data_IF_439426954186
#
_entry.id   IF_439426954186
#
_cell.length_a   1.000
_cell.length_b   1.000
_cell.length_c   1.000
_cell.angle_alpha   90.00
_cell.angle_beta   90.00
_cell.angle_gamma   90.00
#
_symmetry.space_group_name_H-M   'P 1'
#
loop_
_entity.id
_entity.type
_entity.pdbx_description
1 polymer ?
#
# COMPACT_ATOMS: atom_id res chain seq x y z
N UNK A 1 30.73 12.31 2.33
CA UNK A 1 30.18 10.80 2.28
C UNK A 1 31.27 10.19 3.54
N UNK A 2 30.86 9.82 4.74
CA UNK A 2 31.60 8.90 5.45
C UNK A 2 32.02 7.67 5.65
N UNK A 3 33.24 7.09 5.03
CA UNK A 3 33.56 6.00 4.62
C UNK A 3 33.34 5.01 5.37
N UNK A 4 32.66 3.65 4.66
CA UNK A 4 32.14 3.05 5.49
C UNK A 4 30.69 3.00 6.25
N UNK A 5 29.75 4.00 6.61
CA UNK A 5 28.24 4.33 7.14
C UNK A 5 27.29 4.15 5.81
N UNK A 6 26.14 3.45 6.32
CA UNK A 6 25.23 3.15 5.71
C UNK A 6 24.50 4.24 5.11
N UNK A 7 23.94 4.67 3.52
CA UNK A 7 23.62 5.55 3.31
C UNK A 7 22.30 5.81 3.30
N UNK A 8 20.94 6.55 3.32
CA UNK A 8 19.81 6.75 3.53
C UNK A 8 19.34 5.21 2.65
N UNK A 9 18.80 4.63 3.05
CA UNK A 9 18.86 3.29 2.36
C UNK A 9 16.59 3.50 2.02
N UNK A 10 16.14 3.27 0.94
CA UNK A 10 14.87 2.72 0.97
C UNK A 10 14.38 1.71 0.44
N UNK A 11 14.06 0.69 0.72
CA UNK A 11 13.49 -0.73 0.04
C UNK A 11 12.27 -0.71 -0.32
N UNK A 12 11.45 -1.15 -1.35
CA UNK A 12 10.23 -1.06 -1.12
C UNK A 12 9.76 -2.55 -1.70
N UNK A 13 8.87 -3.40 -0.70
CA UNK A 13 8.66 -4.86 -1.04
C UNK A 13 7.17 -4.76 -1.71
N UNK A 14 6.58 -5.43 -2.90
CA UNK A 14 5.28 -5.49 -3.01
C UNK A 14 5.21 -7.07 -3.01
N UNK A 15 4.15 -7.60 -2.45
CA UNK A 15 3.97 -9.20 -2.48
C UNK A 15 2.35 -9.39 -1.97
N UNK A 16 2.23 -10.43 -2.97
CA UNK A 16 0.60 -10.60 -2.62
C UNK A 16 -0.09 -10.42 -1.58
N UNK A 17 -1.73 -10.30 -1.45
CA UNK A 17 -2.02 -10.40 -0.20
C UNK A 17 -3.74 -10.97 -0.59
N UNK A 18 -4.26 -10.84 -2.22
CA UNK A 18 -5.34 -11.11 -1.97
C UNK A 18 -6.14 -10.00 -1.77
N UNK A 19 -7.63 -10.90 -2.28
CA UNK A 19 -9.17 -10.02 -1.76
C UNK A 19 -9.34 -9.98 -0.33
N UNK A 20 -8.82 -8.65 0.55
CA UNK A 20 -8.93 -8.29 1.76
C UNK A 20 -9.67 -7.29 1.49
N UNK A 21 -10.84 -7.22 3.06
CA UNK A 21 -11.49 -6.00 3.27
C UNK A 21 -10.09 -4.51 3.57
N UNK A 22 -9.95 -3.82 3.17
CA UNK A 22 -8.67 -2.85 3.10
C UNK A 22 -8.47 -2.74 4.64
N UNK A 23 -9.14 -2.09 5.22
CA UNK A 23 -9.03 -1.48 6.81
C UNK A 23 -8.28 -3.13 7.52
N UNK A 24 -8.91 -4.05 7.43
CA UNK A 24 -8.09 -5.18 7.62
C UNK A 24 -7.58 -5.79 7.16
N UNK A 25 -6.94 -5.36 5.62
CA UNK A 25 -5.48 -5.79 5.50
C UNK A 25 -4.64 -4.80 5.74
N UNK A 26 -4.95 -3.93 6.26
CA UNK A 26 -3.34 -2.90 6.71
C UNK A 26 -3.14 -3.71 8.12
N UNK A 27 -4.23 -3.79 8.77
CA UNK A 27 -4.25 -4.19 10.08
C UNK A 27 -3.46 -5.46 10.22
N UNK A 28 -3.76 -6.64 9.45
CA UNK A 28 -3.06 -7.58 9.66
C UNK A 28 -2.05 -7.37 8.97
N UNK A 29 -1.18 -6.51 7.92
CA UNK A 29 0.13 -6.67 7.15
C UNK A 29 0.53 -5.81 8.30
N UNK A 30 0.13 -5.20 9.20
CA UNK A 30 0.91 -4.61 10.03
C UNK A 30 1.21 -5.60 11.19
N UNK A 31 0.83 -6.72 11.51
CA UNK A 31 0.76 -7.69 12.53
C UNK A 31 1.99 -8.20 12.04
N UNK A 32 2.02 -8.68 10.45
CA UNK A 32 3.13 -9.38 9.51
C UNK A 32 4.33 -8.55 10.30
N UNK A 33 4.40 -7.44 9.67
CA UNK A 33 5.37 -6.86 9.95
C UNK A 33 6.02 -6.37 10.75
N UNK A 34 5.61 -6.09 11.98
CA UNK A 34 5.93 -6.22 13.44
C UNK A 34 6.48 -7.76 13.16
N UNK A 35 6.03 -8.99 13.27
CA UNK A 35 6.67 -10.39 12.97
C UNK A 35 7.84 -9.92 12.98
N UNK A 36 8.20 -9.67 11.06
CA UNK A 36 9.13 -9.25 10.74
C UNK A 36 10.27 -8.43 11.24
N UNK A 37 9.96 -7.44 11.73
CA UNK A 37 10.92 -7.21 13.37
C UNK A 37 11.84 -7.98 14.34
N UNK A 38 10.41 -8.84 15.10
CA UNK A 38 11.05 -9.69 15.72
C UNK A 38 11.68 -10.50 15.27
N UNK A 39 11.72 -11.14 14.09
CA UNK A 39 12.65 -11.98 13.51
C UNK A 39 14.00 -11.79 13.47
N UNK A 40 13.86 -10.30 13.19
CA UNK A 40 14.94 -9.55 12.87
C UNK A 40 15.97 -9.40 13.91
N UNK A 41 15.13 -8.95 15.01
CA UNK A 41 15.39 -8.87 16.44
C UNK A 41 16.61 -10.63 16.63
N UNK A 42 15.53 -11.55 16.65
CA UNK A 42 15.85 -13.13 17.38
C UNK A 42 17.13 -13.71 16.45
N UNK A 43 17.28 -12.98 14.97
CA UNK A 43 18.66 -13.22 14.02
C UNK A 43 19.64 -12.69 14.52
N UNK A 44 19.67 -11.23 15.72
CA UNK A 44 21.08 -10.48 16.11
C UNK A 44 20.77 -9.87 14.54
N UNK A 45 20.17 -9.47 13.71
CA UNK A 45 20.23 -8.37 12.67
C UNK A 45 19.81 -6.97 13.13
N UNK A 46 19.00 -6.41 14.42
CA UNK A 46 18.88 -5.69 14.71
C UNK A 46 18.38 -5.72 16.43
N UNK A 47 18.90 -5.08 17.30
CA UNK A 47 19.13 -4.45 18.57
C UNK A 47 18.61 -3.75 19.14
N UNK A 48 18.22 -2.80 20.37
CA UNK A 48 17.46 -1.93 21.20
C UNK A 48 16.23 -1.87 20.06
N UNK A 49 15.66 -2.09 19.59
CA UNK A 49 14.41 -2.04 18.95
C UNK A 49 13.43 -0.88 20.03
N UNK A 50 12.73 0.02 19.05
CA UNK A 50 11.98 0.64 19.84
C UNK A 50 11.08 1.66 18.50
N UNK A 51 9.56 1.08 19.01
CA UNK A 51 9.19 1.80 18.12
C UNK A 51 8.53 2.80 18.61
N UNK A 52 7.95 3.88 18.03
CA UNK A 52 8.01 5.58 18.16
C UNK A 52 6.56 5.83 18.37
N UNK A 53 6.15 5.86 17.41
CA UNK A 53 4.30 5.94 16.43
C UNK A 53 4.01 5.00 15.84
N UNK A 54 3.11 4.73 15.39
CA UNK A 54 2.18 4.00 14.42
C UNK A 54 1.10 4.81 14.30
N UNK A 55 0.86 5.47 13.23
CA UNK A 55 -0.44 6.14 12.55
C UNK A 55 -1.04 6.11 11.21
N UNK A 56 -2.05 6.20 10.82
CA UNK A 56 -2.31 5.91 9.45
C UNK A 56 -1.87 7.26 8.58
N UNK A 57 -1.30 6.66 7.55
CA UNK A 57 -0.70 7.19 6.63
C UNK A 57 -1.79 7.63 5.27
N UNK A 58 -2.74 8.33 4.80
CA UNK A 58 -3.04 8.82 3.62
C UNK A 58 -2.14 8.96 2.37
N UNK A 59 -2.50 8.15 1.72
CA UNK A 59 -1.59 8.97 0.19
C UNK A 59 -2.46 9.91 -0.49
N UNK A 60 -1.71 10.37 -1.08
CA UNK A 60 -2.03 12.07 -1.70
C UNK A 60 -3.87 11.35 -3.23
N UNK A 61 -4.80 11.95 -2.71
CA UNK A 61 -6.45 11.45 -3.33
C UNK A 61 -6.06 11.97 -5.15
N UNK A 62 -6.28 10.86 -6.04
CA UNK A 62 -6.40 11.58 -7.40
C UNK A 62 -6.80 12.90 -7.17
N UNK A 63 -6.57 14.02 -8.52
CA UNK A 63 -7.07 15.18 -8.23
C UNK A 63 -8.57 14.89 -8.28
N UNK A 64 -9.47 15.99 -7.17
CA UNK A 64 -11.07 16.01 -7.42
C UNK A 64 -11.40 16.03 -8.45
N UNK A 65 -12.66 15.38 -8.88
CA UNK A 65 -13.47 15.35 -9.77
C UNK A 65 -13.85 16.98 -9.25
N UNK A 66 -13.91 18.33 -10.13
CA UNK A 66 -14.68 19.69 -9.93
C UNK A 66 -15.99 19.07 -10.22
N UNK A 67 -16.92 17.86 -10.66
CA UNK A 67 -18.12 18.29 -11.12
C UNK A 67 -19.41 18.21 -9.56
N UNK A 68 -20.13 18.72 -9.97
CA UNK A 68 -21.01 19.55 -9.21
C UNK A 68 -22.23 18.65 -8.54
N UNK A 69 -22.14 17.84 -7.85
CA UNK A 69 -23.76 17.06 -7.72
C UNK A 69 -24.97 17.99 -8.01
N UNK A 70 -25.73 17.24 -9.14
CA UNK A 70 -27.24 17.57 -9.34
C UNK A 70 -27.71 17.51 -8.29
N UNK A 71 -28.20 16.43 -7.29
CA UNK A 71 -28.42 16.23 -5.75
C UNK A 71 -27.91 15.17 -5.24
N UNK A 72 -28.82 15.06 -3.92
CA UNK A 72 -28.09 14.31 -2.69
C UNK A 72 -27.83 13.08 -3.16
N UNK A 73 -28.68 12.43 -3.78
CA UNK A 73 -27.86 11.25 -4.14
C UNK A 73 -26.75 11.19 -4.90
N UNK A 74 -26.49 12.04 -6.22
CA UNK A 74 -25.17 12.11 -6.76
C UNK A 74 -24.00 12.46 -5.77
N UNK A 75 -24.54 13.48 -4.60
CA UNK A 75 -22.80 14.27 -3.74
C UNK A 75 -23.16 12.67 -2.76
N UNK A 76 -23.51 11.60 -2.43
CA UNK A 76 -23.60 10.60 -1.86
C UNK A 76 -22.62 9.87 -2.43
N UNK A 77 -23.02 9.64 -3.68
CA UNK A 77 -22.28 8.71 -5.02
C UNK A 77 -20.80 9.02 -5.17
N UNK A 78 -20.80 10.38 -5.16
CA UNK A 78 -19.73 11.03 -5.63
C UNK A 78 -18.35 10.77 -3.89
N UNK A 79 -19.38 11.01 -3.08
CA UNK A 79 -18.36 10.70 -1.85
C UNK A 79 -17.91 9.22 -1.62
N UNK A 80 -18.46 8.67 -2.40
CA UNK A 80 -18.35 7.14 -1.61
C UNK A 80 -17.27 6.50 -2.83
N UNK A 81 -17.16 7.41 -4.13
CA UNK A 81 -16.18 7.09 -4.94
C UNK A 81 -14.86 7.50 -4.28
N UNK A 82 -14.97 9.21 -3.65
CA UNK A 82 -14.20 9.52 -3.31
C UNK A 82 -13.28 8.68 -1.76
N UNK A 83 -14.49 8.13 -1.51
CA UNK A 83 -13.93 7.10 -0.06
C UNK A 83 -13.14 6.00 -0.51
N UNK A 84 -14.00 5.52 -1.36
CA UNK A 84 -12.97 3.72 -2.06
C UNK A 84 -12.11 4.38 -2.99
N UNK A 85 -11.43 5.50 -3.78
CA UNK A 85 -10.13 5.71 -4.00
C UNK A 85 -9.12 6.20 -3.28
N UNK A 86 -10.01 6.13 -1.73
CA UNK A 86 -8.46 6.85 -1.32
C UNK A 86 -8.06 5.84 -0.34
N UNK A 87 -6.76 5.66 -0.96
CA UNK A 87 -5.68 4.82 -0.18
C UNK A 87 -5.43 5.29 0.81
N UNK A 88 -5.58 4.44 2.29
CA UNK A 88 -4.87 5.18 3.37
C UNK A 88 -3.88 3.32 3.50
N UNK A 89 -2.48 4.05 4.05
CA UNK A 89 -1.79 2.97 4.83
C UNK A 89 -1.50 3.40 6.56
N UNK A 90 -0.70 2.81 6.94
CA UNK A 90 -0.01 2.97 8.06
C UNK A 90 1.49 3.21 7.71
N UNK A 91 2.23 4.18 8.95
CA UNK A 91 3.60 4.52 9.14
C UNK A 91 3.63 4.17 10.57
N UNK A 92 4.65 3.31 10.47
CA UNK A 92 5.51 2.64 11.95
C UNK A 92 6.95 3.35 11.89
N UNK A 93 7.36 4.17 12.83
CA UNK A 93 8.11 4.78 12.53
C UNK A 93 8.96 3.94 14.05
N UNK A 94 10.22 3.90 14.05
CA UNK A 94 11.25 2.79 14.65
C UNK A 94 12.73 3.56 15.04
N UNK A 95 13.30 2.83 16.02
CA UNK A 95 14.75 3.07 15.98
C UNK A 95 15.07 2.18 16.54
N UNK A 96 16.38 1.37 15.94
CA UNK A 96 17.38 0.33 16.23
C UNK A 96 18.43 0.66 16.00
N UNK A 97 19.59 -0.46 16.51
CA UNK A 97 20.79 -0.57 16.25
C UNK A 97 20.85 -1.79 15.49
N UNK A 98 21.63 -1.20 14.00
CA UNK A 98 22.20 -1.94 13.20
C UNK A 98 23.36 -3.25 13.29
N UNK A 99 23.27 -4.03 13.32
CA UNK A 99 24.40 -4.90 13.68
C UNK A 99 25.56 -5.20 12.14
N UNK A 100 26.71 -6.05 12.34
CA UNK A 100 27.40 -5.92 13.74
C UNK A 100 27.84 -4.86 14.49
N UNK A 101 27.63 -3.81 13.69
CA UNK A 101 28.49 -1.95 14.26
C UNK A 101 28.20 -1.41 15.52
N UNK A 102 26.65 -2.12 15.82
CA UNK A 102 25.41 -1.10 16.65
C UNK A 102 25.43 -0.01 16.16
N UNK A 103 25.20 0.10 14.96
CA UNK A 103 25.00 1.80 14.46
C UNK A 103 23.71 1.99 14.95
N UNK A 104 23.17 3.28 15.27
CA UNK A 104 21.87 3.77 16.05
C UNK A 104 21.38 4.16 14.77
N UNK A 105 20.42 3.51 14.78
CA UNK A 105 19.66 3.52 13.20
C UNK A 105 18.03 4.80 13.23
N UNK A 106 17.70 6.16 12.78
CA UNK A 106 16.31 6.18 12.81
C UNK A 106 15.78 5.20 11.27
N UNK A 107 14.31 5.06 11.50
CA UNK A 107 13.55 3.75 10.63
C UNK A 107 12.45 4.31 10.40
N UNK A 108 11.81 4.53 9.23
CA UNK A 108 10.15 4.07 8.68
C UNK A 108 9.79 3.24 8.18
N UNK A 109 8.61 2.46 8.31
CA UNK A 109 8.01 1.45 7.54
C UNK A 109 6.31 2.27 7.50
N UNK A 110 6.40 1.81 5.72
CA UNK A 110 4.99 2.38 5.64
C UNK A 110 4.27 0.87 5.02
N UNK A 111 3.07 0.53 5.38
CA UNK A 111 2.19 -0.32 4.71
C UNK A 111 1.21 0.30 4.00
N UNK A 112 0.86 -0.63 2.66
CA UNK A 112 -0.20 -0.23 2.11
C UNK A 112 -1.51 -1.35 1.39
N UNK A 113 -2.38 -1.33 1.07
CA UNK A 113 -2.90 -2.52 0.48
C UNK A 113 -3.97 -1.90 -0.52
N UNK A 114 -3.34 -2.22 -1.54
CA UNK A 114 -3.79 -1.75 -3.05
C UNK A 114 -3.72 -3.02 -3.96
N UNK A 115 -4.57 -2.85 -4.98
CA UNK A 115 -4.78 -3.91 -6.38
C UNK A 115 -4.21 -5.32 -5.93
N UNK A 116 -5.05 -5.76 -4.56
CA UNK A 116 -4.56 -7.12 -3.80
C UNK A 116 -3.49 -7.36 -3.73
N UNK A 117 -2.44 -6.36 -3.14
CA UNK A 117 -1.08 -7.06 -2.95
C UNK A 117 -0.35 -5.70 -1.61
N UNK A 118 0.21 -5.82 -0.81
CA UNK A 118 0.82 -5.24 0.03
C UNK A 118 1.85 -4.55 -0.51
N UNK A 119 2.16 -3.26 -0.21
CA UNK A 119 3.36 -2.07 -0.75
C UNK A 119 3.82 -2.11 0.47
N UNK A 120 5.11 -2.23 0.77
CA UNK A 120 6.00 -2.06 1.86
C UNK A 120 6.96 -1.07 2.13
N UNK A 121 6.88 -0.12 2.30
CA UNK A 121 8.35 0.82 2.06
C UNK A 121 9.49 0.85 3.11
N UNK A 122 10.46 0.08 3.65
CA UNK A 122 11.17 0.71 4.73
C UNK A 122 12.41 1.48 4.26
N UNK A 123 12.46 2.35 5.17
CA UNK A 123 13.43 3.15 5.49
C UNK A 123 14.28 3.36 6.36
N UNK A 124 15.63 3.38 6.23
CA UNK A 124 16.52 3.73 7.55
C UNK A 124 17.84 4.60 7.40
N UNK A 125 18.19 5.47 8.03
CA UNK A 125 19.47 6.31 8.05
C UNK A 125 19.74 6.51 9.31
N UNK A 126 21.55 6.46 9.73
CA UNK A 126 22.32 6.27 10.68
C UNK A 126 21.98 7.86 11.35
N UNK A 127 21.39 7.66 12.28
CA UNK A 127 21.15 9.09 13.64
C UNK A 127 22.38 10.01 13.22
N UNK A 128 23.28 9.61 13.34
CA UNK A 128 24.77 11.29 13.07
C UNK A 128 24.05 11.69 11.64
N UNK A 129 23.94 11.25 11.00
CA UNK A 129 23.43 11.75 9.43
C UNK A 129 22.54 12.96 8.96
N UNK A 130 21.78 12.48 9.75
CA UNK A 130 20.05 13.69 9.46
C UNK A 130 19.16 13.13 10.51
N UNK A 131 18.73 14.72 10.80
CA UNK A 131 17.84 15.18 11.95
C UNK A 131 16.28 13.67 11.68
N UNK A 132 16.23 13.71 13.58
CA UNK A 132 14.77 12.91 12.66
C UNK A 132 13.63 13.58 11.97
N UNK A 133 13.76 14.76 12.19
CA UNK A 133 12.79 16.06 11.17
C UNK A 133 13.10 15.65 9.81
N UNK A 134 14.13 15.80 9.64
CA UNK A 134 14.81 15.48 7.98
C UNK A 134 14.05 14.00 7.70
N UNK A 135 14.80 13.19 8.63
CA UNK A 135 14.47 11.84 8.02
C UNK A 135 12.65 11.67 7.64
N UNK A 136 12.49 11.95 8.89
CA UNK A 136 10.73 11.61 8.38
C UNK A 136 10.08 12.42 7.45
N UNK A 137 10.42 13.99 7.01
CA UNK A 137 9.82 14.35 5.89
C UNK A 137 10.37 13.69 4.89
N UNK A 138 11.66 13.06 4.63
CA UNK A 138 12.39 12.74 3.62
C UNK A 138 11.69 11.52 3.08
N UNK A 139 11.40 10.53 4.64
CA UNK A 139 10.51 9.32 4.32
C UNK A 139 9.02 8.90 3.84
N UNK A 140 8.35 10.60 4.30
CA UNK A 140 6.99 10.59 3.75
C UNK A 140 6.77 11.28 2.47
N UNK A 141 7.58 11.80 2.33
CA UNK A 141 7.75 12.27 0.68
C UNK A 141 7.98 11.31 -0.11
N UNK A 142 9.23 10.47 0.17
CA UNK A 142 9.60 9.19 -0.39
C UNK A 142 8.16 7.95 -0.53
N UNK A 143 7.60 7.91 0.41
CA UNK A 143 6.37 7.00 0.30
C UNK A 143 4.96 7.66 -0.30
N UNK A 144 4.84 9.10 -0.14
CA UNK A 144 3.70 10.00 -1.58
C UNK A 144 4.44 9.44 -2.61
N UNK A 145 5.32 9.61 -2.92
CA UNK A 145 6.28 9.58 -4.49
C UNK A 145 5.70 8.46 -4.90
N UNK A 146 7.03 7.23 -4.19
CA UNK A 146 7.17 5.73 -4.51
C UNK A 146 5.92 4.88 -4.84
N UNK A 147 5.05 4.97 -3.55
CA UNK A 147 4.33 3.87 -3.49
C UNK A 147 2.65 4.45 -4.73
N UNK A 148 2.74 5.29 -5.15
CA UNK A 148 1.57 5.95 -5.99
C UNK A 148 1.88 5.46 -7.20
N UNK A 149 3.20 5.57 -7.59
CA UNK A 149 4.01 5.35 -8.86
C UNK A 149 3.86 3.56 -9.31
N UNK A 150 4.45 2.65 -8.11
CA UNK A 150 4.05 1.69 -8.53
C UNK A 150 2.74 0.75 -8.77
N UNK A 151 2.47 0.28 -9.37
CA UNK A 151 1.28 -0.15 -9.86
C UNK A 151 1.42 -1.58 -10.45
N UNK A 152 0.43 -2.65 -9.76
CA UNK A 152 0.29 -4.37 -9.82
C UNK A 152 -1.10 -3.85 -11.19
N UNK A 153 -0.71 -4.76 -12.17
CA UNK A 153 -1.97 -5.24 -13.11
C UNK A 153 -1.90 -6.93 -12.74
N UNK A 154 -3.10 -7.35 -12.84
CA UNK A 154 -3.55 -8.56 -12.34
C UNK A 154 -4.17 -8.80 -13.15
N UNK A 155 -4.16 -10.13 -14.17
CA UNK A 155 -4.51 -10.91 -15.05
C UNK A 155 -5.02 -12.18 -14.51
N UNK A 156 -5.93 -12.44 -15.13
CA UNK A 156 -6.78 -13.90 -14.86
C UNK A 156 -7.99 -13.70 -14.59
N UNK A 157 -8.93 -14.32 -13.48
CA UNK A 157 -10.08 -14.85 -13.40
C UNK A 157 -10.44 -13.84 -12.37
N UNK A 158 -9.42 -12.73 -11.68
CA UNK A 158 -9.74 -11.77 -10.68
C UNK A 158 -10.28 -10.80 -11.52
N UNK A 159 -10.79 -10.49 -13.13
CA UNK A 159 -11.54 -9.94 -14.04
C UNK A 159 -12.99 -9.80 -14.07
N UNK A 160 -12.95 -11.17 -13.14
CA UNK A 160 -14.66 -11.33 -12.83
C UNK A 160 -15.20 -10.90 -11.37
N UNK A 161 -16.21 -10.11 -11.23
CA UNK A 161 -16.56 -9.36 -10.20
C UNK A 161 -17.96 -9.89 -9.94
N UNK A 162 -18.11 -10.07 -8.72
CA UNK A 162 -20.07 -10.45 -8.48
C UNK A 162 -20.15 -9.30 -7.35
N UNK A 163 -21.12 -8.22 -7.83
CA UNK A 163 -21.80 -7.37 -6.91
C UNK A 163 -22.77 -8.14 -6.35
N UNK A 164 -23.47 -7.56 -5.04
CA UNK A 164 -24.13 -8.43 -3.97
C UNK A 164 -24.65 -6.85 -3.78
N UNK A 165 -25.87 -6.56 -4.18
CA UNK A 165 -26.90 -5.60 -3.53
C UNK A 165 -28.04 -6.13 -2.64
N UNK A 166 -28.13 -5.55 -1.63
CA UNK A 166 -29.49 -5.94 -0.49
C UNK A 166 -30.78 -5.79 -1.19
N UNK A 167 -31.46 -6.15 -1.40
CA UNK A 167 -32.97 -6.53 -2.14
C UNK A 167 -33.32 -5.80 -1.21
N UNK A 168 -33.69 -5.23 -0.13
CA UNK A 168 -34.61 -4.45 1.13
C UNK A 168 -33.73 -2.84 1.22
N UNK A 169 -32.75 -2.91 0.31
CA UNK A 169 -32.41 -1.11 0.20
C UNK A 169 -33.02 -0.37 -0.71
N UNK A 170 -32.58 0.64 0.78
CA UNK A 170 -33.69 2.15 -0.53
C UNK A 170 -33.01 2.04 -1.81
N UNK A 171 -33.30 2.82 -3.07
CA UNK A 171 -32.65 2.98 -4.53
C UNK A 171 -31.09 3.67 -4.63
N UNK A 172 -31.26 4.43 -3.41
CA UNK A 172 -30.04 5.52 -2.96
C UNK A 172 -29.07 4.81 -2.33
N UNK A 173 -29.26 4.08 -0.95
CA UNK A 173 -28.69 2.72 -0.67
C UNK A 173 -27.84 1.81 -1.76
N UNK A 174 -28.96 1.24 -2.39
CA UNK A 174 -28.14 0.71 -3.28
C UNK A 174 -27.60 0.91 -4.53
N UNK A 175 -27.52 2.22 -4.80
CA UNK A 175 -26.94 3.08 -5.95
C UNK A 175 -25.39 2.97 -4.86
N UNK A 176 -25.34 3.95 -3.98
CA UNK A 176 -23.77 3.83 -2.92
C UNK A 176 -23.63 2.50 -2.81
N UNK A 177 -23.97 1.30 -2.82
CA UNK A 177 -23.22 -0.13 -2.38
C UNK A 177 -22.91 -0.35 -3.84
N UNK A 178 -23.76 -0.36 -5.04
CA UNK A 178 -23.26 -0.74 -6.40
C UNK A 178 -21.72 -0.15 -6.67
N UNK A 179 -21.85 1.23 -6.42
CA UNK A 179 -20.78 1.94 -6.46
C UNK A 179 -20.00 1.98 -5.96
N UNK A 180 -19.79 1.68 -4.77
CA UNK A 180 -18.45 1.19 -3.87
C UNK A 180 -18.12 -0.20 -4.58
N UNK A 181 -18.46 -0.95 -4.09
CA UNK A 181 -18.46 -2.37 -4.89
C UNK A 181 -17.97 -2.41 -6.15
N UNK A 182 -18.29 -1.60 -7.22
CA UNK A 182 -17.62 -1.21 -8.80
C UNK A 182 -16.23 -0.51 -8.69
N UNK A 183 -15.81 0.66 -7.85
CA UNK A 183 -14.83 0.68 -7.71
C UNK A 183 -14.01 0.21 -6.93
N UNK A 184 -14.16 -0.55 -6.13
CA UNK A 184 -13.38 -1.58 -5.50
C UNK A 184 -13.04 -2.47 -6.17
N UNK A 185 -13.85 -3.28 -7.40
CA UNK A 185 -12.97 -4.06 -8.20
C UNK A 185 -12.29 -3.30 -9.01
N UNK A 186 -12.97 -2.24 -9.93
CA UNK A 186 -11.76 -1.14 -10.80
C UNK A 186 -10.18 -1.07 -9.83
N UNK A 187 -10.52 -0.54 -8.77
CA UNK A 187 -9.02 -0.64 -7.77
C UNK A 187 -8.00 -1.59 -7.65
N UNK A 188 -8.58 -2.89 -8.02
CA UNK A 188 -8.40 -4.53 -7.94
C UNK A 188 -7.00 -3.91 -9.25
N UNK A 189 -7.20 -3.55 -10.38
CA UNK A 189 -6.73 -3.36 -11.63
C UNK A 189 -6.74 -4.79 -12.23
N UNK A 190 -7.41 -5.62 -11.92
CA UNK A 190 -7.95 -6.98 -12.43
C UNK A 190 -8.46 -7.20 -14.41
N UNK A 191 -7.79 -7.74 -14.89
CA UNK A 191 -7.69 -7.81 -16.64
C UNK A 191 -7.54 -9.42 -17.06
N UNK A 192 -8.48 -9.92 -18.01
CA UNK A 192 -9.04 -11.13 -18.74
C UNK A 192 -7.44 -11.12 -19.27
N UNK A 193 -6.65 -10.62 -19.66
CA UNK A 193 -5.53 -11.09 -20.65
C UNK A 193 -4.15 -9.83 -20.26
N UNK A 194 -2.97 -10.04 -20.72
CA UNK A 194 -2.50 -8.94 -20.29
C UNK A 194 -2.03 -7.69 -21.65
N UNK A 195 -3.25 -8.19 -22.55
CA UNK A 195 -2.80 -7.14 -23.56
C UNK A 195 -4.19 -6.02 -22.77
N UNK A 196 -4.96 -6.50 -22.20
CA UNK A 196 -6.29 -5.71 -21.89
C UNK A 196 -5.80 -4.94 -20.45
N UNK A 197 -4.43 -5.84 -19.98
CA UNK A 197 -4.02 -4.78 -18.92
C UNK A 197 -2.70 -3.96 -19.67
N UNK A 198 -2.82 -3.93 -21.07
CA UNK A 198 -1.54 -2.64 -21.39
C UNK A 198 -0.36 -2.92 -21.18
N UNK A 199 0.28 -4.30 -20.94
CA UNK A 199 1.88 -4.52 -20.06
C UNK A 199 2.81 -3.78 -21.25
N UNK A 200 2.40 -4.20 -22.39
CA UNK A 200 3.41 -3.95 -23.77
C UNK A 200 3.25 -3.02 -23.67
N UNK A 201 2.77 -1.51 -23.50
CA UNK A 201 2.58 -0.21 -23.85
C UNK A 201 3.60 0.06 -22.45
N UNK A 202 3.30 -0.37 -21.23
CA UNK A 202 3.83 0.25 -20.04
C UNK A 202 5.21 -0.57 -19.52
N UNK A 203 6.07 -1.31 -20.82
CA UNK A 203 7.28 -1.50 -20.94
C UNK A 203 8.12 -0.39 -21.42
N UNK A 204 7.14 0.40 -22.30
CA UNK A 204 7.61 1.38 -22.96
C UNK A 204 8.14 2.44 -22.38
N UNK A 205 8.00 2.47 -21.34
CA UNK A 205 7.99 4.13 -20.20
C UNK A 205 8.21 3.56 -18.63
N UNK A 206 7.98 2.60 -18.36
CA UNK A 206 8.71 1.81 -17.21
C UNK A 206 9.35 0.05 -17.08
N UNK A 207 10.10 -0.06 -16.06
CA UNK A 207 10.32 -1.72 -15.78
C UNK A 207 8.99 -2.21 -15.50
N UNK A 208 8.90 -3.45 -16.03
CA UNK A 208 7.63 -4.11 -15.81
C UNK A 208 8.26 -5.61 -15.19
N UNK A 209 8.13 -6.05 -14.16
CA UNK A 209 8.53 -7.44 -13.69
C UNK A 209 7.48 -8.14 -13.27
N UNK A 210 7.37 -9.51 -14.63
CA UNK A 210 6.63 -10.73 -14.06
C UNK A 210 6.64 -11.26 -12.99
N UNK A 211 5.32 -11.38 -12.30
CA UNK A 211 5.32 -12.86 -11.10
C UNK A 211 4.21 -13.80 -11.60
N UNK A 212 4.98 -14.72 -12.00
CA UNK A 212 3.69 -15.76 -12.02
C UNK A 212 3.54 -16.81 -10.68
N UNK A 213 2.27 -16.83 -10.54
CA UNK A 213 1.54 -17.83 -9.42
C UNK A 213 0.75 -18.68 -9.92
N UNK A 214 0.97 -19.94 -8.79
CA UNK A 214 0.17 -21.38 -9.67
C UNK A 214 -1.08 -20.77 -9.10
N UNK A 215 -2.45 -21.38 -9.62
CA UNK A 215 -3.59 -21.10 -9.17
C UNK A 215 -3.97 -21.38 -7.78
N UNK A 216 -3.08 -22.13 -6.83
CA UNK A 216 -2.89 -23.11 -5.42
C UNK A 216 -2.31 -21.72 -4.28
N UNK A 217 -1.77 -21.35 -5.03
CA UNK A 217 -0.58 -20.21 -4.56
C UNK A 217 -1.37 -18.85 -3.91
N UNK A 218 -2.53 -18.51 -4.98
CA UNK A 218 -3.52 -17.64 -4.58
C UNK A 218 -4.48 -18.19 -3.21
N UNK A 219 -4.45 -17.85 -2.12
CA UNK A 219 -5.31 -17.81 -1.14
C UNK A 219 -6.72 -17.70 -1.48
N UNK A 220 -7.36 -18.12 -1.99
CA UNK A 220 -9.01 -17.97 -1.93
C UNK A 220 -9.49 -17.90 -0.83
N UNK A 221 -9.78 -16.77 0.00
CA UNK A 221 -10.65 -17.18 1.28
C UNK A 221 -12.22 -16.39 0.50
#
# INVERSE_FOLDING_TARGET
MLKGHQETRFDVYVYPAGRLDPASAVDDGMKGFRYDIAQAVKQNIYTRVQELHDSPFPLPAAEPDDSIPANDIDAAVMKAIADTDRITGHKLQMRFNLQPRDWPMYSSGYLFYKQLYYFKLRASAAQERITQESFDSLTDLAARTLIPALQVANVGECANATIYLNPDATPEQGAVELVRQSRQHQGYNCHSSAEQAGIEQSRRSAEVIEITYAADEWKSQ
#
